data_IF_849791346075
#
_entry.id   IF_849791346075
#
_cell.length_a   1.000
_cell.length_b   1.000
_cell.length_c   1.000
_cell.angle_alpha   90.00
_cell.angle_beta   90.00
_cell.angle_gamma   90.00
#
_symmetry.space_group_name_H-M   'P 1'
#
loop_
_entity.id
_entity.type
_entity.pdbx_description
1 polymer ?
#
# COMPACT_ATOMS: atom_id res chain seq x y z
N UNK A 1 -8.45 11.95 -11.09
CA UNK A 1 -7.57 11.20 -11.42
C UNK A 1 -7.44 9.96 -10.68
N UNK A 2 -6.90 8.34 -11.58
CA UNK A 2 -6.23 7.54 -11.39
C UNK A 2 -4.68 7.14 -10.71
N UNK A 3 -4.23 7.03 -9.51
CA UNK A 3 -2.96 6.83 -9.41
C UNK A 3 -2.46 5.22 -9.08
N UNK A 4 -1.85 4.68 -9.75
CA UNK A 4 -1.46 3.28 -9.16
C UNK A 4 0.10 3.38 -8.91
N UNK A 5 0.14 3.06 -7.58
CA UNK A 5 0.92 2.93 -6.49
C UNK A 5 2.03 1.43 -6.41
N UNK A 6 2.95 1.67 -7.06
CA UNK A 6 3.63 0.14 -7.24
C UNK A 6 4.78 0.79 -6.18
N UNK A 7 4.97 -0.54 -4.98
CA UNK A 7 6.40 -0.42 -3.95
C UNK A 7 6.34 -1.86 -3.86
N UNK A 8 7.85 -2.16 -3.74
CA UNK A 8 8.21 -3.42 -3.07
C UNK A 8 7.83 -3.85 -1.62
N UNK A 9 7.58 -2.85 -0.24
CA UNK A 9 7.57 -2.30 0.94
C UNK A 9 6.23 -1.87 1.11
N UNK A 10 5.76 -2.59 1.69
CA UNK A 10 4.45 -2.23 2.92
C UNK A 10 4.17 -2.62 4.08
N UNK A 11 3.94 -1.60 5.39
CA UNK A 11 3.89 -2.54 6.65
C UNK A 11 2.55 -2.74 6.39
N UNK A 12 1.71 -3.35 5.99
CA UNK A 12 0.86 -4.87 5.35
C UNK A 12 1.29 -6.17 5.27
N UNK A 13 2.69 -5.61 4.07
CA UNK A 13 3.14 -7.22 3.94
C UNK A 13 4.70 -7.52 4.09
N UNK A 14 5.10 -6.64 3.47
CA UNK A 14 6.77 -6.68 4.15
C UNK A 14 7.69 -5.25 4.52
N UNK A 15 7.90 -5.29 5.65
CA UNK A 15 8.74 -3.78 6.32
C UNK A 15 10.38 -4.44 6.53
N UNK A 16 10.92 -3.58 5.46
CA UNK A 16 12.75 -3.56 5.71
C UNK A 16 12.78 -1.98 6.23
N UNK A 17 12.40 -1.24 5.58
CA UNK A 17 12.70 0.01 5.71
C UNK A 17 11.74 1.19 5.79
N UNK A 18 12.06 2.06 5.82
CA UNK A 18 10.74 3.58 6.12
C UNK A 18 10.09 3.81 4.33
N UNK A 19 10.42 2.57 3.46
CA UNK A 19 9.59 2.96 2.23
C UNK A 19 8.38 2.08 2.34
N UNK A 20 8.32 0.99 3.39
CA UNK A 20 7.04 0.40 4.03
C UNK A 20 6.04 1.83 4.16
N UNK A 21 6.49 2.42 5.17
CA UNK A 21 5.92 3.96 5.61
C UNK A 21 5.59 4.81 4.81
N UNK A 22 6.01 5.34 4.27
CA UNK A 22 6.50 6.42 3.33
C UNK A 22 5.13 6.09 2.26
N UNK A 23 5.33 5.19 1.42
CA UNK A 23 4.25 4.68 0.62
C UNK A 23 2.72 4.73 0.96
N UNK A 24 2.53 3.98 1.95
CA UNK A 24 1.31 4.14 2.72
C UNK A 24 0.66 5.49 2.64
N UNK A 25 1.83 6.49 3.92
CA UNK A 25 1.63 7.78 3.79
C UNK A 25 1.29 8.65 3.00
N UNK A 26 2.03 8.44 1.99
CA UNK A 26 1.69 9.25 0.72
C UNK A 26 0.33 8.81 -0.19
N UNK A 27 0.01 7.61 -0.17
CA UNK A 27 -1.40 6.74 -0.91
C UNK A 27 -2.97 7.56 -0.08
N UNK A 28 -2.70 7.78 1.36
CA UNK A 28 -3.40 8.18 2.44
C UNK A 28 -3.28 9.89 2.22
N UNK A 29 -2.27 10.61 2.25
CA UNK A 29 -2.40 11.63 1.90
C UNK A 29 -2.42 12.28 0.37
N UNK A 30 -3.12 10.98 -0.54
CA UNK A 30 -3.71 11.52 -2.07
C UNK A 30 -5.30 11.37 -1.44
N UNK A 31 -5.39 9.76 -0.82
CA UNK A 31 -6.99 10.16 -0.86
C UNK A 31 -7.63 10.96 -0.06
N UNK A 32 -6.73 11.42 0.92
CA UNK A 32 -7.47 12.64 1.61
C UNK A 32 -7.89 13.90 0.70
N UNK A 33 -7.07 13.93 -0.45
CA UNK A 33 -7.70 15.34 -1.44
C UNK A 33 -8.49 14.48 -2.51
N UNK A 34 -8.92 13.59 -2.51
CA UNK A 34 -9.95 13.36 -3.32
C UNK A 34 -9.63 12.66 -4.86
N UNK A 35 -8.05 11.98 -4.29
CA UNK A 35 -7.50 11.43 -5.56
C UNK A 35 -7.62 9.40 -5.60
N UNK A 36 -8.37 8.68 -6.17
CA UNK A 36 -8.38 7.77 -6.32
C UNK A 36 -7.11 7.40 -7.12
N UNK A 37 -6.70 6.28 -5.29
CA UNK A 37 -5.04 5.78 -5.44
C UNK A 37 -5.55 4.22 -4.98
N UNK A 38 -4.45 3.00 -5.84
CA UNK A 38 -4.05 1.59 -5.68
C UNK A 38 -3.19 1.52 -5.55
N UNK A 39 -2.68 0.56 -4.24
CA UNK A 39 -1.65 0.25 -3.54
C UNK A 39 -1.01 -1.38 -3.87
N UNK A 40 -0.28 -1.68 -4.85
CA UNK A 40 0.53 -2.80 -5.66
C UNK A 40 1.47 -3.08 -4.87
N UNK A 41 1.71 -4.41 -4.05
CA UNK A 41 2.83 -4.65 -3.24
C UNK A 41 2.87 -6.44 -3.62
N UNK A 42 4.17 -6.79 -4.01
CA UNK A 42 4.35 -8.30 -3.93
C UNK A 42 3.53 -8.78 -3.16
N UNK A 43 3.01 -10.26 -2.82
CA UNK A 43 3.31 -11.29 -2.08
C UNK A 43 5.03 -11.53 -1.87
N UNK A 44 5.05 -11.69 -0.27
CA UNK A 44 6.13 -11.96 -0.15
C UNK A 44 5.77 -13.39 0.59
N UNK A 45 4.83 -14.22 0.79
CA UNK A 45 4.53 -15.09 1.35
C UNK A 45 5.11 -15.45 2.97
N UNK A 46 4.46 -15.40 4.11
CA UNK A 46 4.00 -15.90 5.24
C UNK A 46 3.09 -15.71 6.08
N UNK A 47 2.66 -14.03 5.63
CA UNK A 47 1.19 -13.63 6.65
C UNK A 47 0.71 -12.86 5.96
N UNK A 48 -0.61 -12.98 5.31
CA UNK A 48 -1.63 -12.11 4.92
C UNK A 48 -1.81 -11.49 6.25
N UNK A 49 -1.15 -10.28 6.62
CA UNK A 49 -1.52 -9.54 7.86
C UNK A 49 -2.10 -8.41 7.14
N UNK A 50 -3.52 -8.34 7.79
CA UNK A 50 -4.01 -6.85 7.92
C UNK A 50 -5.04 -6.50 6.60
N UNK A 51 -6.39 -6.97 6.36
CA UNK A 51 -7.05 -6.21 5.47
C UNK A 51 -7.73 -5.24 6.06
N UNK A 52 -7.37 -3.97 5.23
CA UNK A 52 -6.88 -2.62 6.10
C UNK A 52 -8.39 -2.14 5.19
N UNK A 53 -9.56 -1.70 5.89
CA UNK A 53 -10.80 -1.62 4.69
C UNK A 53 -11.04 -0.27 4.20
N UNK A 54 -9.96 0.69 3.68
CA UNK A 54 -10.12 1.44 3.05
C UNK A 54 -9.24 1.95 1.67
N UNK A 55 -8.48 0.84 1.32
CA UNK A 55 -8.02 0.88 0.28
C UNK A 55 -7.52 -1.02 -0.12
N UNK A 56 -7.88 -1.32 -1.34
CA UNK A 56 -7.38 -2.89 -1.82
C UNK A 56 -5.89 -2.89 -2.07
N UNK A 57 -5.38 -3.22 -0.99
CA UNK A 57 -4.18 -4.07 -1.49
C UNK A 57 -3.72 -4.96 -2.13
N UNK A 58 -3.98 -4.87 -3.29
CA UNK A 58 -3.92 -5.70 -4.32
C UNK A 58 -2.54 -6.76 -4.50
N UNK A 59 -2.74 -8.22 -3.74
CA UNK A 59 -1.33 -8.97 -3.54
C UNK A 59 -1.52 -9.84 -4.97
N UNK A 60 -0.21 -9.91 -5.99
CA UNK A 60 0.02 -10.45 -6.97
C UNK A 60 1.16 -11.26 -6.50
#
# INVERSE_FOLDING_TARGET
MRVLFFTFESIYTKKVGGLAEASIRLAQGLLSRGVEVEVYTPSHSTTNTCENPEYRVLVD
#
